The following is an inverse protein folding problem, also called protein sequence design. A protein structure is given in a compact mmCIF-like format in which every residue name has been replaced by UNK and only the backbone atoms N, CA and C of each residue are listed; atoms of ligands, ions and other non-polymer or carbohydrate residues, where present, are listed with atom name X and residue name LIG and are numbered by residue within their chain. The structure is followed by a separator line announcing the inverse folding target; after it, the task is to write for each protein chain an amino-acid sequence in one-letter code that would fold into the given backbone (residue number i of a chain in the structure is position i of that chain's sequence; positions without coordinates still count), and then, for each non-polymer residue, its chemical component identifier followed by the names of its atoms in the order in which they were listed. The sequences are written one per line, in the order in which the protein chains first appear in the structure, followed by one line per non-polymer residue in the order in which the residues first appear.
data_IF_006518749556
#
_entry.id   IF_006518749556
#
_cell.length_a   1.000
_cell.length_b   1.000
_cell.length_c   1.000
_cell.angle_alpha   90.00
_cell.angle_beta   90.00
_cell.angle_gamma   90.00
#
_symmetry.space_group_name_H-M   'P 1'
#
loop_
_entity.id
_entity.type
_entity.pdbx_description
1 polymer ?
#
# COMPACT_ATOMS: atom_id res chain seq x y z
N UNK A 1 18.72 -3.06 -14.89
CA UNK A 1 18.36 -2.64 -13.66
C UNK A 1 18.52 -3.51 -12.49
N UNK A 2 19.00 -3.49 -11.24
CA UNK A 2 19.23 -4.03 -10.51
C UNK A 2 17.77 -4.68 -9.75
N UNK A 3 17.62 -6.08 -9.64
CA UNK A 3 15.99 -6.49 -9.04
C UNK A 3 16.15 -5.80 -8.05
N UNK A 4 16.80 -5.69 -7.35
CA UNK A 4 16.48 -4.29 -5.67
C UNK A 4 15.10 -2.85 -6.26
N UNK A 5 16.12 -2.21 -7.41
CA UNK A 5 15.40 -1.13 -8.30
C UNK A 5 14.09 -1.10 -8.66
N UNK A 6 13.68 -2.24 -9.12
CA UNK A 6 12.42 -2.67 -9.86
C UNK A 6 11.33 -2.86 -8.67
N UNK A 7 11.58 -3.76 -7.39
CA UNK A 7 10.83 -4.01 -6.37
C UNK A 7 10.44 -2.59 -6.02
N UNK A 8 11.20 -1.82 -5.72
CA UNK A 8 10.92 -0.74 -5.13
C UNK A 8 10.16 0.00 -6.11
N UNK A 9 10.22 -0.14 -7.58
CA UNK A 9 9.24 0.87 -7.86
C UNK A 9 7.68 0.51 -8.24
N UNK A 10 8.07 -1.41 -8.41
CA UNK A 10 6.45 -1.89 -8.38
C UNK A 10 5.75 -1.65 -7.00
N UNK A 11 6.55 -1.54 -5.95
CA UNK A 11 5.85 -1.23 -4.82
C UNK A 11 4.62 -0.50 -4.39
N UNK A 12 5.13 1.10 -4.57
CA UNK A 12 4.00 2.24 -5.11
C UNK A 12 3.10 1.56 -6.13
N UNK A 13 3.14 1.32 -7.60
CA UNK A 13 2.23 0.75 -8.62
C UNK A 13 1.20 -0.17 -7.62
N UNK A 14 1.58 -0.75 -7.05
CA UNK A 14 1.04 -1.82 -6.54
C UNK A 14 -0.31 -1.51 -5.40
N UNK A 15 0.07 -0.42 -4.50
CA UNK A 15 -0.44 0.40 -3.52
C UNK A 15 -1.62 1.26 -4.47
N UNK A 16 -0.87 1.81 -5.17
CA UNK A 16 -1.93 3.46 -6.26
C UNK A 16 -2.67 2.01 -7.22
N UNK A 17 -2.84 0.42 -7.46
CA UNK A 17 -3.69 -0.18 -7.61
C UNK A 17 -4.89 -0.93 -7.02
N UNK A 18 -4.07 -1.49 -5.99
CA UNK A 18 -4.45 -2.36 -5.01
C UNK A 18 -6.00 -1.63 -4.36
N UNK A 19 -5.24 -0.47 -3.50
CA UNK A 19 -6.17 0.08 -2.76
C UNK A 19 -7.45 0.86 -2.58
N UNK A 20 -7.51 1.29 -4.26
CA UNK A 20 -8.54 1.93 -5.22
C UNK A 20 -9.99 0.61 -4.74
N UNK A 21 -9.58 -0.28 -5.14
CA UNK A 21 -10.12 -1.81 -4.96
C UNK A 21 -10.57 -2.30 -3.88
N UNK A 22 -9.68 -2.18 -2.71
CA UNK A 22 -10.09 -3.18 -1.43
C UNK A 22 -10.28 -1.98 -0.44
N UNK A 23 -10.36 -0.79 -0.65
CA UNK A 23 -11.18 0.18 0.07
C UNK A 23 -12.81 0.17 0.16
N UNK A 24 -12.91 0.57 -1.20
CA UNK A 24 -14.67 0.59 -1.29
C UNK A 24 -15.21 -1.02 -0.92
N UNK A 25 -14.80 -1.92 -1.33
CA UNK A 25 -14.65 -3.65 -0.77
C UNK A 25 -15.08 -3.82 0.75
N UNK A 26 -14.34 -3.35 1.18
CA UNK A 26 -13.66 -3.83 2.91
C UNK A 26 -14.96 -2.76 3.53
N UNK A 27 -15.53 -1.32 3.13
CA UNK A 27 -16.32 -0.45 3.38
C UNK A 27 -17.50 -1.28 3.13
N UNK A 28 -17.91 -1.57 1.87
CA UNK A 28 -19.19 -2.53 1.45
C UNK A 28 -19.51 -4.17 2.54
N UNK A 29 -18.28 -4.58 2.73
CA UNK A 29 -18.39 -5.92 3.40
C UNK A 29 -18.29 -5.88 4.91
N UNK A 30 -17.86 -4.76 4.82
CA UNK A 30 -17.57 -4.89 6.82
C UNK A 30 -17.83 -3.64 7.43
N UNK A 31 -18.34 -2.78 6.64
CA UNK A 31 -19.08 -1.34 7.03
C UNK A 31 -18.27 -0.05 6.99
N UNK A 32 -18.67 0.77 6.99
CA UNK A 32 -17.36 2.40 6.93
C UNK A 32 -16.78 2.43 8.23
N UNK A 33 -16.76 2.34 9.24
CA UNK A 33 -16.20 2.21 10.91
C UNK A 33 -15.01 1.61 10.60
N UNK A 34 -15.51 -0.11 10.30
CA UNK A 34 -13.85 -0.85 10.23
C UNK A 34 -13.55 -1.08 9.10
N UNK A 35 -14.18 -0.72 8.02
CA UNK A 35 -13.56 -0.58 6.24
C UNK A 35 -12.40 0.72 6.86
N UNK A 36 -12.78 1.64 7.16
CA UNK A 36 -11.86 3.06 7.21
C UNK A 36 -10.24 2.44 8.21
N UNK A 37 -10.68 1.58 9.63
CA UNK A 37 -9.81 1.25 9.70
C UNK A 37 -8.97 0.21 9.05
N UNK A 38 -9.80 -0.56 8.54
CA UNK A 38 -8.41 -1.26 8.47
C UNK A 38 -7.77 -1.16 6.88
N UNK A 39 -8.28 -0.06 6.43
CA UNK A 39 -7.48 0.42 5.22
C UNK A 39 -6.22 1.38 5.82
N UNK A 40 -6.46 2.27 6.86
CA UNK A 40 -5.91 2.88 7.62
C UNK A 40 -4.57 2.10 8.17
N UNK A 41 -4.70 1.05 8.65
CA UNK A 41 -3.80 -0.02 9.03
C UNK A 41 -2.77 -0.99 8.21
N UNK A 42 -3.64 -1.39 6.83
CA UNK A 42 -3.03 -1.96 5.71
C UNK A 42 -2.32 -1.14 5.24
N UNK A 43 -2.67 0.18 4.94
CA UNK A 43 -1.89 1.44 3.78
C UNK A 43 -0.59 1.70 4.98
N UNK A 44 -0.96 2.18 6.10
CA UNK A 44 0.32 2.75 6.87
C UNK A 44 1.37 1.29 7.19
N UNK A 45 1.18 0.18 7.35
CA UNK A 45 2.18 -0.97 7.16
C UNK A 45 2.45 -0.99 6.33
N UNK A 46 2.13 -0.70 4.62
CA UNK A 46 2.45 -0.79 3.25
C UNK A 46 3.44 0.41 3.18
N UNK A 47 3.09 1.59 3.18
CA UNK A 47 3.87 2.84 3.55
C UNK A 47 5.10 2.71 4.00
N UNK A 48 5.35 2.08 5.22
CA UNK A 48 6.25 1.81 5.88
C UNK A 48 7.05 1.46 5.30
N UNK A 49 6.59 -0.22 4.87
CA UNK A 49 7.70 -1.37 4.50
C UNK A 49 7.96 -0.62 2.83
N UNK A 50 7.36 0.41 2.38
CA UNK A 50 7.73 0.99 1.12
C UNK A 50 8.44 2.10 1.78
N UNK A 51 8.86 3.00 2.58
CA UNK A 51 9.60 3.89 2.99
C UNK A 51 11.01 2.86 3.46
N UNK A 52 10.95 1.71 4.03
CA UNK A 52 12.16 1.09 4.23
C UNK A 52 12.85 0.65 3.30
N UNK A 53 12.08 0.29 2.25
CA UNK A 53 12.74 -0.52 1.07
C UNK A 53 13.38 0.64 -0.57
N UNK A 54 12.68 1.94 -0.26
CA UNK A 54 13.13 3.18 -0.47
C UNK A 54 14.56 3.07 -0.55
N UNK A 55 15.37 3.40 -1.55
CA UNK A 55 16.98 3.66 -1.88
C UNK A 55 16.71 5.07 -1.66
N UNK A 56 17.02 5.90 -0.71
CA UNK A 56 17.12 7.26 -0.94
C UNK A 56 18.45 7.92 -1.93
N UNK A 57 18.66 8.13 -2.84
CA UNK A 57 20.36 8.51 -3.18
C UNK A 57 20.75 9.26 -2.41
N UNK A 58 21.94 8.73 -2.01
CA UNK A 58 23.01 9.66 -1.18
C UNK A 58 23.59 10.48 -1.77
#
# INVERSE_FOLDING_TARGET
MTTLRRFVAITPLAGAIILPLVVPLSMARLGVGAGVLITLMVSTIWFVTMLRTAEMPH
#
